data_IF_318492428124
#
_entry.id   IF_318492428124
#
_cell.length_a   1.000
_cell.length_b   1.000
_cell.length_c   1.000
_cell.angle_alpha   90.00
_cell.angle_beta   90.00
_cell.angle_gamma   90.00
#
_symmetry.space_group_name_H-M   'P 1'
#
loop_
_entity.id
_entity.type
_entity.pdbx_description
1 polymer ?
#
# COMPACT_ATOMS: atom_id res chain seq x y z
N UNK A 1 -26.23 8.81 -6.89
CA UNK A 1 -25.91 7.69 -7.17
C UNK A 1 -26.60 6.26 -5.89
N UNK A 2 -26.39 6.98 -4.55
CA UNK A 2 -27.15 5.98 -3.49
C UNK A 2 -27.47 7.21 -2.38
N UNK A 3 -28.59 8.34 -2.62
CA UNK A 3 -29.13 9.09 -2.27
C UNK A 3 -30.21 9.05 -1.18
N UNK A 4 -30.71 7.87 0.06
CA UNK A 4 -31.46 8.14 0.86
C UNK A 4 -31.71 8.61 1.62
N UNK A 5 -32.59 9.62 2.10
CA UNK A 5 -32.93 10.85 3.39
C UNK A 5 -32.54 9.97 4.53
N UNK A 6 -33.06 9.17 4.94
CA UNK A 6 -32.87 8.17 6.19
C UNK A 6 -31.50 7.07 6.20
N UNK A 7 -30.85 7.09 5.42
CA UNK A 7 -29.58 6.51 4.98
C UNK A 7 -28.27 7.01 4.23
N UNK A 8 -27.11 7.01 4.65
CA UNK A 8 -25.91 7.65 3.90
C UNK A 8 -25.16 6.06 3.98
N UNK A 9 -25.19 5.66 2.32
CA UNK A 9 -24.13 4.05 2.35
C UNK A 9 -22.58 4.64 2.78
N UNK A 10 -22.47 5.72 2.55
CA UNK A 10 -21.13 6.30 2.83
C UNK A 10 -20.40 6.46 3.92
N UNK A 11 -21.26 6.60 4.42
CA UNK A 11 -21.33 6.40 6.37
C UNK A 11 -21.43 5.25 6.76
N UNK A 12 -22.07 4.36 6.23
CA UNK A 12 -22.38 3.14 6.76
C UNK A 12 -21.08 2.23 6.42
N UNK A 13 -20.22 2.50 5.75
CA UNK A 13 -19.52 2.02 5.09
C UNK A 13 -17.97 2.40 5.02
N UNK A 14 -17.13 2.03 6.26
CA UNK A 14 -15.67 2.81 6.21
C UNK A 14 -14.58 2.62 5.75
N UNK A 15 -13.60 2.81 5.19
CA UNK A 15 -12.25 2.64 4.58
C UNK A 15 -11.49 1.68 5.44
N UNK A 16 -11.70 0.48 4.89
CA UNK A 16 -10.58 -0.35 5.90
C UNK A 16 -9.14 0.18 5.38
N UNK A 17 -8.05 0.61 6.21
CA UNK A 17 -6.86 0.91 6.14
C UNK A 17 -5.93 -0.63 5.35
N UNK A 18 -6.48 -1.73 6.18
CA UNK A 18 -5.24 -2.90 5.49
C UNK A 18 -5.80 -2.78 3.91
N UNK A 19 -6.72 -3.15 3.83
CA UNK A 19 -7.30 -3.45 2.39
C UNK A 19 -6.49 -2.42 1.27
N UNK A 20 -7.39 -1.24 1.97
CA UNK A 20 -6.89 -0.10 0.99
C UNK A 20 -5.39 0.52 0.62
N UNK A 21 -4.57 0.41 1.55
CA UNK A 21 -3.11 0.42 1.66
C UNK A 21 -2.33 -0.51 1.42
N UNK A 22 -2.19 -1.16 2.04
CA UNK A 22 -1.37 -2.40 2.12
C UNK A 22 -1.84 -3.74 0.95
N UNK A 23 -2.72 -3.64 0.88
CA UNK A 23 -3.53 -4.49 0.10
C UNK A 23 -4.10 -4.46 -1.65
N UNK A 24 -3.68 -2.89 -1.37
CA UNK A 24 -4.04 -2.20 -2.18
C UNK A 24 -3.20 -0.95 -3.33
N UNK A 25 -3.20 0.10 -2.48
CA UNK A 25 -2.33 0.89 -3.58
C UNK A 25 -1.06 0.73 -3.39
N UNK A 26 -0.37 -0.32 -2.02
CA UNK A 26 0.97 -0.51 -2.41
C UNK A 26 1.58 -1.86 -3.36
N UNK A 27 0.29 -2.45 -3.24
CA UNK A 27 0.18 -3.67 -3.94
C UNK A 27 0.25 -3.03 -5.31
N UNK A 28 -0.38 -2.30 -6.23
CA UNK A 28 -0.94 -1.60 -7.29
C UNK A 28 0.62 -0.77 -7.34
N UNK A 29 1.24 -0.08 -6.60
CA UNK A 29 2.41 0.81 -6.80
C UNK A 29 3.45 -0.34 -7.46
N UNK A 30 3.58 -1.28 -6.75
CA UNK A 30 4.85 -2.62 -6.99
C UNK A 30 4.62 -3.17 -8.06
N UNK A 31 3.19 -3.81 -8.69
CA UNK A 31 3.11 -4.03 -9.58
C UNK A 31 3.24 -3.09 -10.77
N UNK A 32 2.74 -2.37 -10.82
CA UNK A 32 2.77 -1.21 -11.83
C UNK A 32 4.29 -0.68 -12.03
N UNK A 33 5.15 -0.79 -11.11
CA UNK A 33 6.54 -0.59 -11.29
C UNK A 33 7.30 -1.70 -11.86
N UNK A 34 7.22 -2.98 -11.89
CA UNK A 34 7.77 -3.98 -12.56
C UNK A 34 7.25 -4.24 -13.59
N UNK A 35 6.17 -3.82 -14.18
CA UNK A 35 5.60 -3.95 -15.56
C UNK A 35 6.34 -2.65 -16.44
N UNK A 36 6.07 -1.10 -15.74
CA UNK A 36 6.63 -0.34 -16.49
C UNK A 36 8.37 -0.57 -16.66
N UNK A 37 9.49 -1.00 -16.07
CA UNK A 37 10.31 -1.60 -15.92
C UNK A 37 10.74 -2.40 -16.98
N UNK A 38 9.88 -3.81 -17.19
CA UNK A 38 9.61 -4.88 -18.07
C UNK A 38 9.53 -4.08 -19.66
N UNK A 39 8.46 -3.13 -19.49
CA UNK A 39 8.08 -2.46 -20.77
C UNK A 39 8.97 -1.69 -21.42
N UNK A 40 9.24 -0.20 -20.75
CA UNK A 40 10.13 0.96 -20.76
C UNK A 40 11.30 0.83 -20.65
N UNK A 41 12.05 0.16 -19.93
CA UNK A 41 13.91 -0.06 -19.19
C UNK A 41 13.93 -1.18 -20.08
N UNK A 42 13.91 -2.32 -19.10
CA UNK A 42 14.10 -3.54 -20.04
C UNK A 42 14.20 -4.52 -18.47
N UNK A 43 13.81 -6.33 -19.16
CA UNK A 43 13.66 -7.17 -18.22
C UNK A 43 14.87 -7.37 -17.63
N UNK A 44 16.19 -7.03 -17.38
CA UNK A 44 17.06 -7.11 -16.17
C UNK A 44 16.97 -6.46 -15.14
N UNK A 45 16.39 -5.45 -15.43
CA UNK A 45 16.37 -3.84 -14.10
C UNK A 45 15.28 -4.81 -13.10
N UNK A 46 14.43 -5.59 -13.66
CA UNK A 46 13.19 -6.12 -12.92
C UNK A 46 13.89 -7.20 -11.78
N UNK A 47 15.09 -8.12 -12.71
CA UNK A 47 15.53 -9.05 -12.00
C UNK A 47 16.93 -7.96 -10.86
N UNK A 48 17.19 -7.09 -11.57
CA UNK A 48 18.21 -6.18 -10.20
C UNK A 48 17.12 -5.94 -9.19
N UNK A 49 16.10 -5.86 -9.61
CA UNK A 49 15.22 -4.86 -7.87
C UNK A 49 15.05 -6.11 -7.22
N UNK A 50 15.10 -7.54 -7.53
CA UNK A 50 15.17 -8.89 -6.50
C UNK A 50 16.33 -9.10 -5.88
N UNK A 51 17.56 -8.54 -7.23
CA UNK A 51 18.72 -8.68 -6.23
C UNK A 51 19.06 -7.27 -5.56
N UNK A 52 19.09 -6.81 -5.55
CA UNK A 52 18.86 -5.42 -4.09
C UNK A 52 18.06 -5.88 -3.20
N UNK A 53 16.70 -6.18 -3.28
CA UNK A 53 16.34 -6.85 -1.79
C UNK A 53 16.82 -7.75 -1.77
N UNK A 54 17.69 -9.00 -1.97
CA UNK A 54 18.51 -9.79 -1.32
C UNK A 54 19.97 -9.26 -0.75
N UNK A 55 20.10 -8.14 -1.65
CA UNK A 55 21.30 -7.49 -0.57
C UNK A 55 21.39 -6.69 0.92
N UNK A 56 19.96 -6.46 0.69
CA UNK A 56 19.65 -5.76 2.46
C UNK A 56 20.41 -6.71 3.22
N UNK A 57 20.84 -5.90 4.33
CA UNK A 57 21.46 -6.83 5.46
C UNK A 57 19.79 -6.84 6.37
N UNK A 58 20.49 -8.17 6.92
CA UNK A 58 19.05 -8.71 7.93
C UNK A 58 19.25 -7.94 9.23
N UNK A 59 18.20 -7.24 9.58
CA UNK A 59 17.54 -6.14 10.53
C UNK A 59 16.49 -6.93 11.67
N UNK A 60 16.71 -7.03 12.80
CA UNK A 60 15.66 -7.28 13.77
C UNK A 60 14.30 -6.24 13.24
N UNK A 61 12.88 -7.16 13.42
CA UNK A 61 11.74 -6.98 12.31
C UNK A 61 11.87 -6.16 11.07
N UNK A 62 12.56 -6.81 9.98
CA UNK A 62 12.62 -6.11 8.58
C UNK A 62 12.23 -7.90 7.72
N UNK A 63 11.43 -8.33 7.43
CA UNK A 63 11.40 -9.37 6.81
C UNK A 63 11.69 -9.37 5.33
N UNK A 64 12.75 -9.66 5.13
CA UNK A 64 12.97 -9.34 3.11
C UNK A 64 13.40 -10.91 2.82
N UNK A 65 12.77 -10.84 1.97
CA UNK A 65 13.08 -12.24 0.73
C UNK A 65 13.85 -12.46 0.76
N UNK A 66 14.26 -13.77 0.66
CA UNK A 66 15.61 -14.40 0.43
C UNK A 66 15.66 -14.53 -1.04
N UNK A 67 14.60 -14.91 -1.92
CA UNK A 67 14.32 -14.90 -2.96
C UNK A 67 13.99 -13.99 -4.33
N UNK A 68 13.52 -12.47 -3.36
CA UNK A 68 13.29 -11.64 -4.26
C UNK A 68 11.89 -11.63 -4.41
N UNK A 69 11.23 -11.01 -5.24
CA UNK A 69 9.70 -10.87 -5.61
C UNK A 69 9.66 -11.95 -6.21
N UNK A 70 9.92 -12.58 -7.21
CA UNK A 70 9.69 -13.33 -8.26
C UNK A 70 8.89 -14.88 -7.21
N UNK A 71 9.45 -15.70 -6.71
CA UNK A 71 8.38 -16.71 -6.01
C UNK A 71 6.79 -16.81 -5.08
N UNK A 72 6.85 -15.09 -5.03
CA UNK A 72 5.46 -15.08 -4.28
C UNK A 72 3.99 -14.90 -4.76
N UNK A 73 3.50 -16.23 -4.73
CA UNK A 73 1.86 -16.77 -5.24
C UNK A 73 0.70 -15.45 -4.60
N UNK A 74 1.19 -15.07 -2.96
CA UNK A 74 0.17 -14.11 -2.55
C UNK A 74 0.96 -13.28 -1.27
N UNK A 75 1.61 -12.24 -1.55
CA UNK A 75 1.77 -11.15 -0.54
C UNK A 75 1.19 -10.94 0.71
N UNK A 76 1.11 -11.15 1.72
CA UNK A 76 0.27 -10.31 2.70
C UNK A 76 0.79 -9.04 2.74
N UNK A 77 -0.58 -8.47 3.53
CA UNK A 77 -0.12 -7.12 4.53
C UNK A 77 1.18 -6.83 5.01
N UNK A 78 1.68 -7.33 5.80
CA UNK A 78 3.18 -7.39 6.33
C UNK A 78 4.44 -7.19 5.68
N UNK A 79 4.03 -7.90 4.35
CA UNK A 79 5.13 -8.35 3.72
C UNK A 79 5.67 -6.82 2.87
N UNK A 80 4.60 -6.39 2.61
CA UNK A 80 3.88 -5.27 1.79
C UNK A 80 4.58 -3.89 2.74
N UNK A 81 4.45 -4.10 4.24
CA UNK A 81 4.99 -3.15 5.41
C UNK A 81 6.24 -3.35 4.79
N UNK A 82 7.07 -4.71 4.98
CA UNK A 82 8.28 -4.94 4.65
C UNK A 82 9.08 -4.50 3.60
N UNK A 83 8.55 -4.17 2.72
CA UNK A 83 8.71 -4.00 1.09
C UNK A 83 8.95 -2.45 1.38
N UNK A 84 7.86 -1.67 1.76
CA UNK A 84 7.66 -0.41 1.35
C UNK A 84 8.73 0.51 2.86
N UNK A 85 9.28 -0.51 3.59
CA UNK A 85 10.35 0.13 4.30
C UNK A 85 11.82 0.28 3.49
N UNK A 86 11.66 -0.76 2.30
CA UNK A 86 13.17 -0.37 1.97
C UNK A 86 13.40 0.02 0.23
N UNK A 87 11.95 -0.17 -0.16
CA UNK A 87 12.00 0.37 -1.70
C UNK A 87 12.53 1.65 -2.16
N UNK A 88 12.28 2.66 -1.92
CA UNK A 88 13.30 3.65 -2.53
C UNK A 88 14.53 3.58 -2.55
N UNK A 89 15.38 2.99 -1.57
CA UNK A 89 16.92 2.45 -1.78
C UNK A 89 16.96 1.34 -2.93
N UNK A 90 15.67 -0.07 -2.76
CA UNK A 90 15.72 -0.34 -4.23
C UNK A 90 15.81 0.14 -5.79
N UNK A 91 14.97 0.96 -5.34
CA UNK A 91 14.63 2.04 -7.18
C UNK A 91 15.92 2.79 -7.33
N UNK A 92 15.96 3.14 -6.17
CA UNK A 92 17.20 4.83 -6.24
C UNK A 92 18.72 3.83 -7.24
N UNK A 93 18.63 5.07 -8.36
CA UNK A 93 19.43 4.57 -8.74
C UNK A 93 19.48 3.82 -10.02
N UNK A 94 18.09 2.72 -9.82
CA UNK A 94 18.11 1.85 -10.48
C UNK A 94 18.25 1.19 -11.94
N UNK A 95 18.31 2.73 -13.15
CA UNK A 95 18.57 2.46 -14.76
C UNK A 95 18.42 4.36 -15.01
N UNK A 96 19.33 4.41 -16.04
CA UNK A 96 19.71 5.71 -16.40
C UNK A 96 18.77 5.89 -17.33
N UNK A 97 18.63 4.80 -18.66
CA UNK A 97 17.76 4.87 -19.90
C UNK A 97 16.40 4.21 -19.80
N UNK A 98 15.35 4.60 -20.46
CA UNK A 98 14.35 4.12 -20.48
C UNK A 98 14.00 4.35 -22.19
N UNK A 99 12.60 3.51 -22.45
CA UNK A 99 12.59 3.96 -23.79
C UNK A 99 11.32 5.81 -23.96
N UNK A 100 10.89 5.61 -25.05
CA UNK A 100 10.13 7.10 -25.44
C UNK A 100 8.97 6.80 -24.41
N UNK A 101 8.43 7.79 -23.57
CA UNK A 101 7.16 8.00 -22.78
C UNK A 101 7.73 7.31 -21.61
N UNK A 102 9.13 7.16 -20.94
CA UNK A 102 9.41 6.69 -20.03
C UNK A 102 9.32 7.59 -19.01
N UNK A 103 9.34 7.34 -17.45
CA UNK A 103 9.62 7.65 -15.68
C UNK A 103 10.85 7.57 -16.02
N UNK A 104 11.69 8.32 -15.33
CA UNK A 104 13.13 9.01 -14.97
C UNK A 104 12.76 8.27 -13.49
N UNK A 105 13.81 7.92 -12.69
CA UNK A 105 14.17 6.87 -11.72
C UNK A 105 14.34 8.37 -10.96
N UNK A 106 14.70 8.77 -10.84
CA UNK A 106 14.57 9.81 -9.46
C UNK A 106 12.58 10.03 -9.42
N UNK A 107 12.20 10.42 -10.58
CA UNK A 107 10.70 10.95 -10.54
C UNK A 107 10.19 10.13 -10.19
N UNK A 108 10.39 8.24 -10.16
CA UNK A 108 9.29 6.83 -9.62
C UNK A 108 10.07 7.24 -8.64
N UNK A 109 11.34 7.53 -7.69
CA UNK A 109 11.82 7.58 -6.42
C UNK A 109 10.63 8.61 -5.57
N UNK A 110 10.81 9.53 -6.22
CA UNK A 110 9.77 10.45 -5.49
C UNK A 110 7.74 10.48 -5.74
N UNK A 111 7.77 9.55 -6.61
CA UNK A 111 6.18 9.28 -6.60
C UNK A 111 6.42 8.22 -5.12
N UNK A 112 6.85 6.74 -4.73
CA UNK A 112 6.95 6.13 -3.87
C UNK A 112 7.16 6.76 -2.56
N UNK A 113 7.89 8.14 -2.50
CA UNK A 113 8.51 9.03 -1.33
C UNK A 113 7.11 9.56 -0.74
N UNK A 114 6.56 10.79 -1.82
CA UNK A 114 5.36 10.99 -1.46
C UNK A 114 4.15 9.84 -1.17
N UNK A 115 3.77 8.48 -1.51
CA UNK A 115 2.91 8.11 -0.92
C UNK A 115 3.28 7.32 -0.03
N UNK A 116 4.59 6.86 0.71
CA UNK A 116 5.22 6.59 2.06
C UNK A 116 5.25 7.79 2.99
N UNK A 117 5.13 8.72 2.70
CA UNK A 117 4.67 10.20 3.35
C UNK A 117 3.35 10.02 3.83
N UNK A 118 2.66 10.02 2.96
CA UNK A 118 1.24 10.17 3.10
C UNK A 118 0.60 8.58 4.11
N UNK A 119 1.05 7.68 3.49
CA UNK A 119 0.98 6.01 4.07
C UNK A 119 1.78 6.56 5.81
N UNK A 120 2.39 7.22 6.06
CA UNK A 120 2.96 7.28 7.46
C UNK A 120 2.12 8.34 8.10
N UNK A 121 1.60 9.14 7.69
CA UNK A 121 0.48 9.78 8.21
C UNK A 121 -0.87 9.06 8.13
N UNK A 122 -1.39 8.34 7.28
CA UNK A 122 -2.63 7.65 7.74
C UNK A 122 -2.46 6.40 8.91
N UNK A 123 -1.27 6.11 9.18
CA UNK A 123 -1.11 5.55 10.53
C UNK A 123 -1.17 5.83 11.91
N UNK A 124 -0.93 7.17 12.10
CA UNK A 124 -1.26 8.13 13.12
C UNK A 124 -2.35 8.02 14.07
N UNK A 125 -2.50 7.54 15.09
CA UNK A 125 -3.93 7.43 15.72
C UNK A 125 -4.39 8.04 16.13
N UNK A 126 -3.87 9.98 16.04
CA UNK A 126 -4.70 11.18 16.27
C UNK A 126 -4.24 11.87 15.17
N UNK A 127 -4.91 12.87 14.51
CA UNK A 127 -4.85 13.70 13.88
C UNK A 127 -5.56 14.95 13.95
N UNK A 128 -4.38 15.71 13.71
CA UNK A 128 -5.50 17.46 13.90
C UNK A 128 -5.61 17.78 12.51
N UNK A 129 -6.29 19.50 12.46
CA UNK A 129 -6.94 19.68 11.20
C UNK A 129 -5.78 20.21 10.23
N UNK A 130 -4.47 20.46 11.07
CA UNK A 130 -3.64 20.66 10.27
C UNK A 130 -2.68 19.66 9.55
N UNK A 131 -3.43 18.32 9.95
CA UNK A 131 -2.61 17.14 9.63
C UNK A 131 -3.94 16.47 8.54
N UNK A 132 -5.08 16.83 8.76
CA UNK A 132 -6.16 16.49 7.83
C UNK A 132 -5.94 17.59 6.56
N UNK A 133 -5.54 19.19 7.03
CA UNK A 133 -5.09 19.98 5.67
C UNK A 133 -4.24 19.34 4.90
N UNK A 134 -3.02 19.10 5.61
CA UNK A 134 -1.82 18.31 4.81
C UNK A 134 -2.00 16.99 3.94
N UNK A 135 -3.05 15.86 4.46
CA UNK A 135 -3.27 15.27 3.96
C UNK A 135 -4.04 15.30 2.92
N UNK A 136 -4.75 15.55 2.60
CA UNK A 136 -5.83 16.48 1.23
C UNK A 136 -5.11 16.96 0.60
N UNK A 137 -4.46 18.44 0.81
CA UNK A 137 -3.04 18.71 -0.43
C UNK A 137 -2.26 17.74 -0.93
N UNK A 138 -1.62 16.73 -0.04
CA UNK A 138 -1.19 15.72 -0.39
C UNK A 138 -1.51 14.26 -1.37
N UNK A 139 -3.17 13.91 -1.07
CA UNK A 139 -3.99 12.99 -1.50
C UNK A 139 -4.38 13.37 -2.74
N UNK A 140 -5.25 15.18 -2.62
CA UNK A 140 -5.94 15.61 -3.70
C UNK A 140 -5.09 16.28 -4.91
N UNK A 141 -3.64 16.59 -4.99
CA UNK A 141 -3.48 18.10 -5.72
C UNK A 141 -2.26 17.20 -6.26
N UNK A 142 -1.50 15.25 -5.88
CA UNK A 142 0.07 15.26 -5.87
C UNK A 142 0.12 14.35 -7.17
N UNK A 143 -0.79 13.49 -6.38
CA UNK A 143 -0.08 11.95 -6.97
C UNK A 143 -1.20 11.04 -8.20
N UNK A 144 -2.24 11.67 -8.31
CA UNK A 144 -3.32 11.01 -9.10
C UNK A 144 -4.46 11.44 -10.19
N UNK A 145 -3.40 12.05 -11.34
CA UNK A 145 -4.41 12.92 -12.36
C UNK A 145 -4.58 11.51 -13.66
N UNK A 146 -3.87 10.37 -13.05
CA UNK A 146 -4.03 9.72 -14.34
C UNK A 146 -3.99 8.08 -14.15
N UNK A 147 -4.66 7.93 -12.65
CA UNK A 147 -4.18 6.44 -11.71
C UNK A 147 -5.63 5.94 -11.98
N UNK A 148 -6.20 4.86 -13.00
CA UNK A 148 -7.98 4.41 -12.78
C UNK A 148 -7.71 3.18 -11.49
N UNK A 149 -7.37 3.88 -9.94
CA UNK A 149 -7.73 2.86 -9.35
C UNK A 149 -8.72 2.82 -8.50
N UNK A 150 -9.55 1.98 -8.27
CA UNK A 150 -10.71 2.43 -7.27
C UNK A 150 -10.21 2.78 -5.50
N UNK A 151 -9.75 1.94 -5.40
CA UNK A 151 -9.29 2.40 -4.22
C UNK A 151 -8.39 3.83 -3.97
N UNK A 152 -8.06 3.85 -5.11
CA UNK A 152 -7.49 5.78 -4.92
C UNK A 152 -9.01 6.46 -4.89
N UNK A 153 -9.88 6.16 -5.12
CA UNK A 153 -11.03 7.16 -5.32
C UNK A 153 -11.46 6.90 -3.61
N UNK A 154 -11.31 5.67 -3.00
CA UNK A 154 -11.38 5.80 -1.83
C UNK A 154 -10.52 6.49 -0.61
N UNK A 155 -9.90 6.38 -1.04
CA UNK A 155 -8.47 7.52 -0.68
C UNK A 155 -8.76 9.11 -0.78
N UNK A 156 -9.32 9.09 -1.95
CA UNK A 156 -9.42 10.34 -1.83
C UNK A 156 -10.84 11.17 -1.41
N UNK A 157 -11.71 10.40 -1.13
CA UNK A 157 -13.03 11.02 -1.00
C UNK A 157 -13.66 10.36 0.11
N UNK A 158 -13.22 9.18 0.71
CA UNK A 158 -13.63 8.69 1.99
C UNK A 158 -12.91 9.06 3.05
N UNK A 159 -12.26 8.60 3.01
CA UNK A 159 -10.64 8.61 3.95
C UNK A 159 -10.69 10.31 5.10
N UNK A 160 -10.64 11.01 4.43
CA UNK A 160 -10.66 12.08 5.25
C UNK A 160 -12.00 12.51 5.98
N UNK A 161 -13.18 12.27 5.46
CA UNK A 161 -14.37 12.40 6.07
C UNK A 161 -14.59 10.82 7.26
N UNK A 162 -13.80 9.71 7.04
CA UNK A 162 -14.43 8.49 7.81
C UNK A 162 -13.46 8.99 9.30
N UNK A 163 -11.85 9.79 9.08
CA UNK A 163 -11.41 10.31 10.02
C UNK A 163 -11.70 11.12 11.18
N UNK A 164 -12.32 12.09 10.36
CA UNK A 164 -13.46 13.16 11.36
C UNK A 164 -14.46 12.50 11.95
N UNK A 165 -14.97 11.39 11.32
CA UNK A 165 -16.39 10.72 11.72
C UNK A 165 -15.87 9.22 13.16
N UNK A 166 -14.94 8.72 12.89
CA UNK A 166 -14.60 7.45 13.04
C UNK A 166 -13.30 7.83 14.09
N UNK A 167 -12.57 9.08 13.83
CA UNK A 167 -11.10 8.75 14.13
C UNK A 167 -10.55 8.13 13.77
N UNK A 168 -8.94 7.41 14.32
CA UNK A 168 -7.80 6.52 13.33
C UNK A 168 -8.08 5.71 12.40
N UNK A 169 -7.35 6.16 11.29
CA UNK A 169 -7.80 4.78 10.56
C UNK A 169 -7.40 3.16 11.17
N UNK A 170 -6.52 3.44 12.37
CA UNK A 170 -6.25 1.93 13.14
C UNK A 170 -7.49 1.21 13.47
N UNK A 171 -8.39 1.94 13.80
CA UNK A 171 -9.64 1.62 14.97
C UNK A 171 -10.17 0.85 13.67
N UNK A 172 -10.09 1.08 12.62
CA UNK A 172 -10.96 0.79 11.43
C UNK A 172 -10.12 -0.27 10.76
N UNK A 173 -9.59 -0.70 10.89
CA UNK A 173 -8.72 -2.01 10.37
C UNK A 173 -9.34 -3.35 11.04
N UNK A 174 -9.32 -3.97 9.59
CA UNK A 174 -9.71 -5.71 9.21
C UNK A 174 -8.77 -6.57 10.05
N UNK A 175 -7.86 -6.14 10.81
CA UNK A 175 -6.48 -6.68 10.78
C UNK A 175 -6.64 -7.34 12.24
N UNK A 176 -7.45 -6.71 13.55
CA UNK A 176 -7.67 -7.32 15.19
C UNK A 176 -8.66 -8.27 14.29
N UNK A 177 -9.63 -8.13 13.75
CA UNK A 177 -11.00 -9.22 13.89
C UNK A 177 -10.46 -10.39 12.90
N UNK A 178 -9.39 -10.34 11.62
CA UNK A 178 -9.16 -11.46 10.66
C UNK A 178 -7.95 -12.42 11.50
N UNK A 179 -7.20 -11.67 12.41
CA UNK A 179 -6.08 -12.28 13.59
C UNK A 179 -7.13 -13.28 14.73
N UNK A 180 -8.08 -12.35 15.25
CA UNK A 180 -9.02 -13.25 16.21
C UNK A 180 -9.85 -14.34 15.33
N UNK A 181 -10.14 -14.24 14.13
CA UNK A 181 -11.09 -15.47 13.52
C UNK A 181 -9.74 -16.21 13.30
N UNK A 182 -9.01 -15.62 13.45
CA UNK A 182 -7.42 -17.03 12.62
C UNK A 182 -7.66 -17.65 14.11
N UNK A 183 -6.95 -17.62 15.27
CA UNK A 183 -7.04 -17.85 16.34
C UNK A 183 -8.14 -18.21 17.54
N UNK A 184 -9.33 -18.21 17.11
CA UNK A 184 -10.55 -18.42 17.78
C UNK A 184 -10.92 -19.35 17.10
N UNK A 185 -11.37 -19.51 15.19
CA UNK A 185 -12.42 -20.04 14.42
C UNK A 185 -11.57 -21.00 14.16
N UNK A 186 -10.39 -20.72 12.92
CA UNK A 186 -9.84 -21.43 11.80
C UNK A 186 -8.61 -22.37 12.77
N UNK A 187 -8.28 -21.97 13.89
CA UNK A 187 -7.36 -22.70 14.75
C UNK A 187 -7.82 -24.17 15.22
N UNK A 188 -8.85 -24.00 16.00
CA UNK A 188 -9.64 -24.38 16.74
C UNK A 188 -10.76 -25.74 15.88
N UNK A 189 -11.06 -25.14 14.57
CA UNK A 189 -11.84 -25.58 13.37
C UNK A 189 -10.68 -26.99 12.67
N UNK A 190 -9.30 -26.26 12.68
CA UNK A 190 -8.51 -27.43 11.73
C UNK A 190 -7.76 -28.23 12.77
N UNK A 191 -7.96 -28.46 14.48
CA UNK A 191 -7.51 -29.27 15.15
C UNK A 191 -8.81 -30.42 15.34
N UNK A 192 -10.18 -30.11 15.07
CA UNK A 192 -11.00 -31.26 15.17
C UNK A 192 -11.16 -32.26 13.81
N UNK A 193 -11.21 -33.36 14.50
CA UNK A 193 -11.20 -33.92 13.60
C UNK A 193 -12.67 -34.29 12.68
N UNK A 194 -11.66 -33.45 11.13
CA UNK A 194 -12.37 -33.04 10.50
C UNK A 194 -13.11 -35.08 9.49
N UNK A 195 -14.21 -35.56 9.88
CA UNK A 195 -15.02 -36.14 9.45
C UNK A 195 -15.68 -35.49 8.44
#
# INVERSE_FOLDING_TARGET
FWKSKDFNIYSATVPDRMHMLDLGITKYLLEYTREYLQQKVDSKTVNEIDHRLRKIPRYPGLIIFKNGLENITKFTANDYRNIMKVIIFVIDNLYDNYKEGGIMCKKLCNVFYKYLKMYMMLRQEMFTDMDLKELEVNVLKKLYHHCKIPKLHMLRYHVIPSIRLYGSMNVMSTETYETLHKSNVKNPYRSTNKK
#
